data_IF_062949798480
#
_entry.id   IF_062949798480
#
_cell.length_a   1.000
_cell.length_b   1.000
_cell.length_c   1.000
_cell.angle_alpha   90.00
_cell.angle_beta   90.00
_cell.angle_gamma   90.00
#
_symmetry.space_group_name_H-M   'P 1'
#
loop_
_entity.id
_entity.type
_entity.pdbx_description
1 polymer ?
#
# COMPACT_ATOMS: atom_id res chain seq x y z
N UNK A 1 17.63 7.61 44.50
CA UNK A 1 16.10 7.75 44.53
C UNK A 1 16.06 8.60 43.59
N UNK A 2 17.17 9.20 42.43
CA UNK A 2 16.76 9.50 40.94
C UNK A 2 16.64 8.51 39.98
N UNK A 3 17.32 7.42 40.32
CA UNK A 3 16.73 6.79 39.32
C UNK A 3 15.60 6.20 39.40
N UNK A 4 15.21 5.57 40.63
CA UNK A 4 13.67 4.74 40.46
C UNK A 4 12.50 5.80 39.85
N UNK A 5 12.81 7.13 40.74
CA UNK A 5 11.92 8.19 39.96
C UNK A 5 12.00 8.42 38.44
N UNK A 6 13.35 8.41 37.87
CA UNK A 6 12.97 8.48 36.64
C UNK A 6 12.65 7.47 36.00
N UNK A 7 12.96 6.05 36.00
CA UNK A 7 12.48 5.13 35.89
C UNK A 7 10.51 4.84 35.76
N UNK A 8 10.73 5.42 36.89
CA UNK A 8 8.77 5.17 37.29
C UNK A 8 8.34 6.48 36.40
N UNK A 9 9.03 7.14 36.26
CA UNK A 9 8.19 8.61 35.27
C UNK A 9 8.50 8.11 33.32
N UNK A 10 9.72 7.59 33.29
CA UNK A 10 9.69 6.78 32.31
C UNK A 10 8.83 5.60 31.77
N UNK A 11 8.43 4.82 32.80
CA UNK A 11 7.46 3.65 33.03
C UNK A 11 5.79 4.18 32.35
N UNK A 12 5.55 5.13 33.14
CA UNK A 12 4.66 6.29 32.98
C UNK A 12 4.26 7.01 31.77
N UNK A 13 5.45 7.43 31.39
CA UNK A 13 5.19 8.20 29.90
C UNK A 13 5.07 6.86 28.94
N UNK A 14 5.63 5.88 29.03
CA UNK A 14 5.24 4.39 28.42
C UNK A 14 4.27 4.09 28.59
N UNK A 15 2.99 3.73 29.76
CA UNK A 15 1.76 3.03 29.83
C UNK A 15 0.98 4.62 29.79
N UNK A 16 1.27 5.89 29.73
CA UNK A 16 0.33 6.93 29.28
C UNK A 16 0.25 7.01 27.20
N UNK A 17 1.40 7.10 27.06
CA UNK A 17 1.78 7.12 25.57
C UNK A 17 0.59 5.94 24.26
N UNK A 18 -0.42 6.73 23.78
CA UNK A 18 -1.25 6.39 23.09
C UNK A 18 -0.67 6.34 21.78
N UNK A 19 -0.43 5.12 21.34
CA UNK A 19 0.02 4.99 19.88
C UNK A 19 1.07 4.34 20.06
N UNK A 20 2.05 4.30 19.25
CA UNK A 20 3.45 3.47 18.97
C UNK A 20 4.63 3.77 19.10
N UNK A 21 5.49 3.73 19.71
CA UNK A 21 6.76 4.64 20.21
C UNK A 21 8.23 4.32 19.14
N UNK A 22 8.04 5.50 18.53
CA UNK A 22 8.80 5.31 17.00
C UNK A 22 9.91 5.70 17.49
N UNK A 23 10.37 6.88 18.56
CA UNK A 23 11.96 7.18 18.85
C UNK A 23 11.96 7.78 19.95
N UNK A 24 12.92 8.83 20.62
CA UNK A 24 13.50 9.45 22.07
C UNK A 24 13.85 10.88 21.74
N UNK A 25 13.19 11.77 21.94
CA UNK A 25 13.85 13.03 21.90
C UNK A 25 13.89 13.62 23.21
N UNK A 26 15.65 13.73 23.30
CA UNK A 26 16.04 14.25 24.40
C UNK A 26 15.71 12.82 25.82
N UNK A 27 15.83 12.14 25.60
CA UNK A 27 15.26 10.62 26.41
C UNK A 27 14.23 10.44 26.82
N UNK A 28 13.35 11.19 26.37
CA UNK A 28 11.78 11.32 26.46
C UNK A 28 11.33 10.45 25.44
N UNK A 29 10.26 9.78 25.40
CA UNK A 29 9.62 8.88 24.33
C UNK A 29 9.23 9.86 23.53
N UNK A 30 8.81 9.48 22.02
CA UNK A 30 7.97 9.74 20.97
C UNK A 30 7.06 8.92 20.85
N UNK A 31 5.63 9.09 20.60
CA UNK A 31 4.76 8.45 20.45
C UNK A 31 4.30 8.56 18.67
N UNK A 32 3.50 7.78 18.15
CA UNK A 32 3.06 7.65 16.63
C UNK A 32 1.64 7.20 16.76
N UNK A 33 0.66 8.21 17.27
CA UNK A 33 -0.65 7.76 16.87
C UNK A 33 -0.84 7.83 15.56
N UNK A 34 -2.24 6.37 15.40
CA UNK A 34 -1.99 5.31 14.33
C UNK A 34 -3.81 5.72 13.66
N UNK A 35 -4.34 6.84 14.41
CA UNK A 35 -5.15 7.43 14.20
C UNK A 35 -5.70 7.94 12.81
N UNK A 36 -4.51 7.98 11.67
CA UNK A 36 -4.04 8.72 10.84
C UNK A 36 -3.22 7.78 9.65
N UNK A 37 -3.29 7.63 8.61
CA UNK A 37 -2.45 6.94 7.90
C UNK A 37 -0.85 7.64 8.21
N UNK A 38 0.11 7.02 8.00
CA UNK A 38 1.46 7.17 7.70
C UNK A 38 2.86 7.53 6.84
N UNK A 39 3.20 8.07 6.36
CA UNK A 39 4.11 8.22 5.59
C UNK A 39 5.61 7.97 6.15
N UNK A 40 6.11 7.26 5.88
CA UNK A 40 7.81 7.05 6.26
C UNK A 40 8.61 7.26 4.63
N UNK A 41 9.00 8.86 5.08
CA UNK A 41 9.66 9.35 3.51
C UNK A 41 11.23 9.26 4.35
N UNK A 42 11.96 9.02 2.98
CA UNK A 42 13.57 9.18 3.18
C UNK A 42 14.24 8.86 2.26
N UNK A 43 15.49 8.71 2.03
CA UNK A 43 16.34 8.01 0.93
C UNK A 43 16.60 6.85 1.05
N UNK A 44 17.04 6.13 -0.33
CA UNK A 44 17.37 4.79 -0.06
C UNK A 44 17.96 4.10 0.99
N UNK A 45 18.08 3.18 1.80
CA UNK A 45 19.50 3.04 2.95
C UNK A 45 19.05 3.80 3.83
N UNK A 46 18.06 4.42 4.11
CA UNK A 46 17.88 5.41 5.41
C UNK A 46 17.24 5.39 6.97
N UNK A 47 16.96 3.53 6.13
CA UNK A 47 15.96 2.79 7.96
C UNK A 47 14.71 2.82 7.23
N UNK A 48 13.81 3.56 6.45
CA UNK A 48 12.75 3.65 6.21
C UNK A 48 12.26 2.04 6.56
N UNK A 49 12.38 0.75 6.17
CA UNK A 49 11.60 -0.65 6.29
C UNK A 49 12.03 -0.91 7.43
N UNK A 50 13.16 -0.42 8.05
CA UNK A 50 13.28 -0.79 9.89
C UNK A 50 12.11 -0.21 10.86
N UNK A 51 12.02 0.91 10.02
CA UNK A 51 11.16 1.59 11.37
C UNK A 51 9.87 1.21 10.67
N UNK A 52 9.40 1.30 9.66
CA UNK A 52 8.21 0.33 8.87
C UNK A 52 7.98 -1.15 9.96
N UNK A 53 9.29 -2.11 9.78
CA UNK A 53 8.80 -3.07 10.79
C UNK A 53 8.57 -2.78 12.41
N UNK A 54 9.37 -1.98 12.92
CA UNK A 54 9.46 -1.42 14.27
C UNK A 54 7.45 -1.44 14.31
N UNK A 55 6.65 -0.18 13.62
CA UNK A 55 6.00 0.21 13.63
C UNK A 55 4.91 -0.91 14.01
N UNK A 56 4.79 -1.89 12.42
CA UNK A 56 3.96 -3.46 12.51
C UNK A 56 4.17 -3.86 13.78
N UNK A 57 5.48 -4.29 14.48
CA UNK A 57 5.33 -5.14 15.68
C UNK A 57 5.29 -4.41 16.80
N UNK A 58 5.19 -3.23 17.15
CA UNK A 58 4.59 -2.31 18.00
C UNK A 58 3.36 -1.90 18.12
N UNK A 59 2.45 -2.51 16.73
CA UNK A 59 1.32 -1.70 16.86
C UNK A 59 0.25 -2.82 17.84
N UNK A 60 0.64 -3.67 17.65
CA UNK A 60 -0.18 -4.81 18.04
C UNK A 60 -1.52 -5.18 17.19
N UNK A 61 -1.41 -4.38 15.66
CA UNK A 61 -2.36 -5.12 14.48
C UNK A 61 -1.93 -5.71 13.88
N UNK A 62 -2.79 -6.41 13.43
CA UNK A 62 -3.14 -7.42 12.13
C UNK A 62 -2.42 -6.37 11.30
N UNK A 63 -1.21 -6.96 10.16
CA UNK A 63 -0.73 -6.29 8.71
C UNK A 63 -0.48 -7.05 7.62
N UNK A 64 -1.14 -6.28 6.51
CA UNK A 64 -0.76 -6.79 5.70
C UNK A 64 0.49 -5.73 4.31
N UNK A 65 1.49 -6.42 4.12
CA UNK A 65 3.01 -5.66 3.91
C UNK A 65 3.02 -6.09 2.50
N UNK A 66 2.72 -4.99 1.70
CA UNK A 66 3.26 -5.46 0.34
C UNK A 66 4.91 -4.80 0.17
N UNK A 67 5.21 -6.20 0.10
CA UNK A 67 6.81 -6.00 -0.15
C UNK A 67 7.46 -6.00 -1.21
N UNK A 68 8.37 -4.65 -1.85
CA UNK A 68 8.70 -4.33 -3.17
C UNK A 68 9.94 -5.17 -3.07
N UNK A 69 10.84 -5.15 -2.41
CA UNK A 69 12.19 -5.38 -2.25
C UNK A 69 12.82 -7.05 -1.85
N UNK A 70 11.89 -7.25 -1.00
CA UNK A 70 11.83 -8.34 -0.19
C UNK A 70 12.38 -8.30 1.44
N UNK A 71 12.46 -6.86 1.64
CA UNK A 71 13.04 -6.66 3.07
C UNK A 71 12.49 -7.19 4.45
N UNK A 72 10.87 -7.45 4.37
CA UNK A 72 10.25 -7.69 5.43
C UNK A 72 10.09 -9.48 5.76
N UNK A 73 10.65 -9.45 7.07
CA UNK A 73 10.73 -10.96 7.45
C UNK A 73 9.97 -10.51 8.67
N UNK A 74 8.38 -10.05 8.37
CA UNK A 74 7.59 -10.25 9.70
C UNK A 74 6.35 -11.55 8.81
N UNK A 75 5.78 -12.59 10.27
CA UNK A 75 4.70 -13.10 9.87
C UNK A 75 4.96 -14.18 8.89
N UNK A 76 3.65 -14.37 8.52
CA UNK A 76 3.51 -15.31 7.13
C UNK A 76 3.53 -15.10 6.07
N UNK A 77 4.81 -15.35 5.49
CA UNK A 77 6.03 -14.52 4.05
C UNK A 77 5.00 -15.39 2.20
N UNK A 78 4.21 -15.06 1.49
CA UNK A 78 3.70 -15.40 0.60
C UNK A 78 4.32 -14.59 -0.90
N UNK A 79 5.00 -15.58 -1.62
CA UNK A 79 5.50 -14.95 -2.97
C UNK A 79 4.10 -14.67 -3.71
N UNK A 80 4.34 -13.64 -4.44
CA UNK A 80 2.94 -12.81 -4.91
C UNK A 80 2.73 -13.59 -6.25
N UNK A 81 3.82 -15.01 -6.82
CA UNK A 81 2.84 -15.65 -8.16
C UNK A 81 2.66 -16.81 -7.88
N UNK A 82 1.95 -16.87 -6.37
CA UNK A 82 1.45 -18.12 -5.84
C UNK A 82 -0.11 -17.66 -5.50
N UNK A 83 0.03 -16.21 -5.50
CA UNK A 83 -1.55 -15.26 -5.06
C UNK A 83 -2.97 -16.20 -6.37
N UNK A 84 -3.84 -16.58 -6.24
CA UNK A 84 -4.79 -16.57 -6.72
C UNK A 84 -5.88 -15.64 -6.07
N UNK A 85 -6.20 -14.93 -7.33
CA UNK A 85 -7.18 -13.12 -7.32
C UNK A 85 -8.28 -14.42 -7.98
N UNK A 86 -9.68 -13.83 -6.81
CA UNK A 86 -10.97 -14.15 -7.45
C UNK A 86 -11.90 -12.71 -7.63
N UNK A 87 -11.98 -12.74 -8.88
CA UNK A 87 -12.82 -11.48 -9.60
C UNK A 87 -13.89 -11.62 -9.50
N UNK A 88 -15.23 -12.37 -9.28
CA UNK A 88 -16.07 -12.68 -9.33
C UNK A 88 -16.74 -11.28 -8.62
N UNK A 89 -17.98 -10.45 -9.34
CA UNK A 89 -18.31 -9.13 -8.39
C UNK A 89 -17.23 -8.36 -8.34
N UNK A 90 -16.49 -8.70 -8.74
CA UNK A 90 -15.04 -7.51 -8.53
C UNK A 90 -16.09 -6.09 -9.83
N UNK A 91 -16.11 -5.01 -9.29
CA UNK A 91 -16.29 -3.69 -9.83
C UNK A 91 -15.64 -3.47 -11.59
N UNK A 92 -16.14 -3.85 -12.78
CA UNK A 92 -15.51 -4.03 -13.70
C UNK A 92 -14.63 -2.91 -14.53
N UNK A 93 -15.23 -1.41 -13.89
CA UNK A 93 -14.83 0.05 -14.00
C UNK A 93 -14.10 0.25 -13.17
N UNK A 94 -13.47 0.01 -12.16
CA UNK A 94 -12.37 -0.26 -10.91
C UNK A 94 -11.63 -1.20 -11.54
N UNK A 95 -11.87 -2.66 -12.29
CA UNK A 95 -10.80 -3.42 -13.03
C UNK A 95 -9.97 -3.01 -14.18
N UNK A 96 -10.85 -2.41 -15.07
CA UNK A 96 -10.11 -1.88 -16.00
C UNK A 96 -9.16 -0.25 -15.35
N UNK A 97 -9.79 0.29 -14.53
CA UNK A 97 -8.69 1.67 -14.25
C UNK A 97 -7.46 1.23 -13.56
N UNK A 98 -7.44 -0.21 -12.81
CA UNK A 98 -6.56 -0.68 -12.25
C UNK A 98 -5.51 -1.29 -12.98
N UNK A 99 -6.50 -2.25 -14.11
CA UNK A 99 -5.49 -2.53 -14.86
C UNK A 99 -5.05 -1.27 -15.84
N UNK A 100 -5.40 -0.59 -16.46
CA UNK A 100 -5.08 1.11 -17.09
C UNK A 100 -4.25 1.29 -16.51
N UNK A 101 -4.25 1.86 -15.18
CA UNK A 101 -2.88 2.45 -13.69
C UNK A 101 -1.29 1.45 -13.78
N UNK A 102 -2.02 -0.27 -14.19
CA UNK A 102 -0.64 -0.74 -14.18
C UNK A 102 0.04 -0.79 -14.89
N UNK A 103 -0.78 -0.92 -16.28
CA UNK A 103 -0.21 -0.49 -17.70
C UNK A 103 0.12 0.69 -18.18
N UNK A 104 0.18 1.67 -17.28
CA UNK A 104 0.16 2.88 -17.90
C UNK A 104 -0.84 2.86 -18.89
N UNK A 105 -1.85 3.35 -18.91
CA UNK A 105 -2.42 3.60 -20.19
C UNK A 105 -3.02 4.32 -20.19
N UNK A 106 -3.38 5.13 -21.33
CA UNK A 106 -3.68 6.35 -21.40
C UNK A 106 -5.49 6.68 -21.81
N UNK A 107 -6.46 7.16 -21.13
CA UNK A 107 -7.88 7.20 -20.67
C UNK A 107 -8.53 6.30 -21.90
N UNK A 108 -8.84 7.00 -22.98
CA UNK A 108 -9.24 6.22 -24.24
C UNK A 108 -8.98 4.45 -24.51
N UNK A 109 -7.59 4.25 -23.95
CA UNK A 109 -7.33 3.09 -23.84
C UNK A 109 -7.91 2.15 -22.40
N UNK A 110 -8.00 2.92 -21.33
CA UNK A 110 -8.24 2.67 -20.38
C UNK A 110 -10.19 1.99 -20.60
N UNK A 111 -10.49 3.30 -21.58
CA UNK A 111 -12.31 3.15 -21.77
C UNK A 111 -12.38 2.32 -22.42
N UNK A 112 -11.81 2.11 -23.58
CA UNK A 112 -11.51 0.75 -24.58
C UNK A 112 -11.67 -0.75 -23.54
N UNK A 113 -11.26 -0.85 -22.73
CA UNK A 113 -10.56 -1.81 -21.86
C UNK A 113 -11.96 -2.27 -21.01
N UNK A 114 -12.55 -1.08 -20.49
CA UNK A 114 -13.68 -1.08 -19.85
C UNK A 114 -15.03 -1.55 -20.77
N UNK A 115 -14.98 -1.15 -21.82
CA UNK A 115 -15.77 -1.35 -23.31
C UNK A 115 -15.79 -3.24 -23.50
N UNK A 116 -14.79 -3.68 -23.39
CA UNK A 116 -14.07 -5.05 -23.56
C UNK A 116 -15.12 -5.87 -22.62
N UNK A 117 -15.17 -5.08 -21.06
CA UNK A 117 -14.97 -6.12 -19.92
C UNK A 117 -16.37 -6.29 -19.60
N UNK A 118 -17.00 -5.18 -19.49
CA UNK A 118 -18.55 -4.44 -19.34
C UNK A 118 -19.32 -5.71 -18.99
N UNK A 119 -19.10 -6.47 -20.11
CA UNK A 119 -20.81 -7.02 -20.29
C UNK A 119 -19.65 -8.70 -19.78
N UNK A 120 -18.79 -8.92 -20.03
CA UNK A 120 -17.94 -10.04 -19.83
C UNK A 120 -18.73 -10.45 -17.76
N UNK A 121 -18.58 -11.91 -18.33
CA UNK A 121 -17.90 -12.76 -16.98
C UNK A 121 -16.73 -12.96 -16.61
N UNK A 122 -16.05 -12.14 -16.26
CA UNK A 122 -14.62 -11.77 -15.75
C UNK A 122 -14.42 -12.43 -14.41
N UNK A 123 -13.90 -13.75 -13.91
CA UNK A 123 -13.63 -14.88 -12.85
C UNK A 123 -12.08 -14.48 -12.22
N UNK A 124 -11.30 -14.04 -13.42
CA UNK A 124 -9.82 -14.67 -13.21
C UNK A 124 -9.43 -13.50 -14.12
N UNK A 125 -7.70 -13.22 -13.91
CA UNK A 125 -7.52 -12.50 -14.97
C UNK A 125 -7.48 -12.69 -16.21
N UNK A 126 -7.42 -13.75 -16.66
CA UNK A 126 -7.03 -14.25 -18.35
C UNK A 126 -8.42 -14.39 -18.63
N UNK A 127 -9.44 -13.82 -18.00
CA UNK A 127 -10.90 -14.32 -18.38
C UNK A 127 -10.97 -12.27 -19.18
N UNK A 128 -10.14 -11.16 -18.18
CA UNK A 128 -9.69 -10.22 -19.06
C UNK A 128 -9.63 -9.95 -20.06
N UNK A 129 -8.56 -10.49 -20.46
CA UNK A 129 -7.45 -11.23 -21.76
C UNK A 129 -8.31 -11.27 -22.58
N UNK A 130 -9.39 -12.47 -22.80
CA UNK A 130 -10.21 -13.27 -23.39
C UNK A 130 -11.26 -12.16 -23.95
N UNK A 131 -12.26 -11.63 -22.95
CA UNK A 131 -12.88 -10.91 -23.40
C UNK A 131 -12.52 -8.73 -24.05
N UNK A 132 -10.92 -8.59 -24.05
CA UNK A 132 -10.53 -8.02 -24.75
C UNK A 132 -9.86 -8.12 -26.32
N UNK A 133 -9.71 -9.96 -26.43
CA UNK A 133 -9.68 -10.12 -27.43
C UNK A 133 -10.62 -10.77 -28.77
N UNK A 134 -11.81 -10.80 -28.39
CA UNK A 134 -13.19 -11.37 -28.44
C UNK A 134 -14.08 -10.25 -28.53
N UNK A 135 -13.69 -8.64 -28.25
CA UNK A 135 -14.14 -7.71 -28.06
C UNK A 135 -14.07 -7.14 -30.29
N UNK A 136 -15.42 -6.82 -30.55
CA UNK A 136 -15.54 -6.53 -31.86
C UNK A 136 -15.44 -5.20 -32.04
N UNK A 137 -13.91 -4.99 -32.56
CA UNK A 137 -13.57 -3.60 -33.01
C UNK A 137 -13.85 -3.28 -34.56
N UNK A 138 -14.18 -1.83 -34.85
CA UNK A 138 -14.74 -1.29 -36.32
C UNK A 138 -14.12 -0.89 -37.04
N UNK A 139 -12.61 -0.09 -36.31
CA UNK A 139 -11.93 0.47 -36.96
C UNK A 139 -10.48 0.36 -36.83
N UNK A 140 -9.12 0.36 -37.65
CA UNK A 140 -7.96 0.25 -37.90
C UNK A 140 -7.22 0.72 -36.24
N UNK A 141 -7.66 1.83 -35.87
CA UNK A 141 -7.26 2.37 -34.38
C UNK A 141 -7.75 1.26 -33.64
N UNK A 142 -9.02 0.95 -33.29
CA UNK A 142 -8.87 -0.04 -31.99
C UNK A 142 -8.71 -1.46 -32.68
N UNK A 143 -8.45 -1.95 -33.98
CA UNK A 143 -7.12 -3.28 -33.96
C UNK A 143 -6.00 -2.77 -33.71
N UNK A 144 -5.13 -1.51 -33.25
CA UNK A 144 -4.32 -1.26 -33.19
C UNK A 144 -4.38 -1.08 -31.69
N UNK A 145 -5.07 -0.76 -31.07
CA UNK A 145 -5.40 -0.57 -29.56
C UNK A 145 -5.16 -1.98 -28.71
N UNK A 146 -6.35 -2.79 -29.38
CA UNK A 146 -6.41 -3.99 -28.82
C UNK A 146 -5.23 -5.10 -28.72
N UNK A 147 -4.46 -4.79 -29.95
CA UNK A 147 -3.31 -5.53 -29.96
C UNK A 147 -2.31 -4.97 -28.78
N UNK A 148 -2.05 -3.97 -28.41
CA UNK A 148 -1.27 -3.06 -27.66
C UNK A 148 -1.57 -3.24 -26.71
N UNK A 149 -2.87 -3.60 -25.73
CA UNK A 149 -3.05 -4.11 -24.39
C UNK A 149 -2.98 -5.45 -24.34
N UNK A 150 -3.67 -6.00 -25.15
CA UNK A 150 -3.53 -7.75 -25.27
C UNK A 150 -2.23 -7.98 -25.07
N UNK A 151 -1.14 -7.75 -25.30
CA UNK A 151 0.23 -7.90 -25.57
C UNK A 151 0.75 -7.78 -24.01
N UNK A 152 0.42 -6.88 -23.43
CA UNK A 152 1.29 -6.70 -22.27
C UNK A 152 0.21 -7.41 -21.22
N UNK A 153 -1.22 -7.29 -21.62
CA UNK A 153 -1.67 -8.22 -20.45
C UNK A 153 -1.55 -10.07 -20.39
N UNK A 154 -1.39 -10.14 -21.61
CA UNK A 154 -0.66 -11.27 -21.72
C UNK A 154 0.80 -11.63 -20.64
N UNK A 155 1.49 -11.23 -20.51
CA UNK A 155 2.35 -11.21 -20.07
C UNK A 155 2.49 -11.43 -18.50
N UNK A 156 1.42 -10.43 -17.96
CA UNK A 156 0.67 -10.64 -16.33
C UNK A 156 0.09 -11.38 -16.13
N UNK A 157 -0.77 -12.32 -17.21
CA UNK A 157 -1.60 -13.33 -17.13
C UNK A 157 -0.98 -14.63 -16.79
N UNK A 158 0.06 -14.93 -17.62
CA UNK A 158 0.87 -15.63 -17.02
C UNK A 158 1.48 -16.27 -16.38
N UNK A 159 1.62 -14.99 -15.31
CA UNK A 159 2.35 -14.72 -13.85
C UNK A 159 1.19 -15.04 -13.13
N UNK A 160 0.18 -14.43 -13.26
CA UNK A 160 -1.13 -14.09 -11.76
C UNK A 160 -1.76 -15.31 -12.50
N UNK A 161 -2.03 -16.62 -13.48
CA UNK A 161 -2.63 -17.33 -13.52
C UNK A 161 -2.25 -18.51 -12.89
N UNK A 162 -0.77 -18.92 -12.55
CA UNK A 162 -0.07 -19.74 -11.82
C UNK A 162 -1.10 -20.02 -10.64
N UNK A 163 -0.96 -19.17 -9.66
CA UNK A 163 -1.12 -19.44 -8.58
C UNK A 163 -2.24 -19.67 -8.05
N UNK A 164 -2.04 -20.49 -6.67
CA UNK A 164 -3.07 -21.32 -5.57
C UNK A 164 -3.40 -21.13 -4.48
N UNK A 165 -2.66 -20.08 -3.79
CA UNK A 165 -3.00 -19.44 -2.50
C UNK A 165 -4.10 -18.22 -2.93
N UNK A 166 -5.21 -18.58 -2.47
CA UNK A 166 -6.47 -17.70 -2.43
C UNK A 166 -6.59 -16.05 -1.81
N UNK A 167 -6.24 -15.26 -2.17
CA UNK A 167 -5.84 -14.02 -1.74
C UNK A 167 -6.97 -13.83 -0.49
N UNK A 168 -8.38 -13.58 -0.92
CA UNK A 168 -9.17 -13.39 -0.15
C UNK A 168 -8.76 -14.00 1.57
N UNK A 169 -8.06 -15.49 1.27
CA UNK A 169 -7.65 -16.22 2.73
C UNK A 169 -6.57 -15.26 3.54
N UNK A 170 -5.99 -14.25 3.01
CA UNK A 170 -5.02 -13.94 3.45
C UNK A 170 -5.32 -12.70 4.00
N UNK A 171 -6.28 -11.79 3.14
CA UNK A 171 -6.82 -10.81 3.51
C UNK A 171 -7.68 -11.24 4.58
N UNK A 172 -8.24 -11.78 5.47
CA UNK A 172 -9.01 -12.66 5.94
C UNK A 172 -8.06 -12.40 7.39
N UNK A 173 -7.10 -13.22 7.65
CA UNK A 173 -5.97 -13.28 8.41
C UNK A 173 -6.18 -12.24 9.79
N UNK A 174 -5.85 -12.52 10.61
CA UNK A 174 -5.94 -11.19 12.22
C UNK A 174 -4.43 -11.71 12.29
N UNK A 175 -3.10 -11.78 11.59
CA UNK A 175 -2.25 -12.24 12.01
C UNK A 175 -0.93 -10.76 10.72
N UNK A 176 0.21 -10.91 10.95
CA UNK A 176 0.93 -10.13 9.83
C UNK A 176 1.17 -10.95 8.80
N UNK A 177 1.05 -10.45 7.62
CA UNK A 177 0.99 -11.21 6.02
C UNK A 177 1.96 -10.32 5.58
N UNK A 178 3.12 -10.84 4.95
CA UNK A 178 3.97 -10.33 3.53
C UNK A 178 3.39 -10.94 2.76
N UNK A 179 3.20 -10.25 1.38
CA UNK A 179 3.14 -10.82 -0.17
C UNK A 179 4.71 -9.92 -0.62
N UNK A 180 5.31 -11.06 -1.16
CA UNK A 180 6.84 -10.81 -1.45
C UNK A 180 6.25 -10.72 -2.81
N UNK A 181 6.37 -9.36 -3.91
CA UNK A 181 6.96 -9.19 -4.80
C UNK A 181 8.30 -9.14 -5.44
N UNK A 182 9.43 -9.34 -4.38
CA UNK A 182 10.50 -9.06 -4.90
C UNK A 182 10.98 -10.08 -5.93
N UNK A 183 10.25 -11.26 -6.33
CA UNK A 183 10.10 -12.32 -7.33
C UNK A 183 9.52 -12.00 -8.51
N UNK A 184 8.48 -11.04 -8.80
CA UNK A 184 7.56 -10.48 -9.93
C UNK A 184 8.83 -9.80 -10.48
N UNK A 185 9.19 -10.33 -11.98
CA UNK A 185 10.23 -9.60 -13.08
C UNK A 185 9.48 -8.56 -14.06
N UNK A 186 8.15 -8.38 -13.39
CA UNK A 186 7.83 -6.70 -14.73
C UNK A 186 7.44 -5.60 -13.69
N UNK A 187 7.59 -4.77 -13.59
CA UNK A 187 7.43 -3.36 -12.55
C UNK A 187 5.80 -3.30 -12.82
N UNK A 188 5.04 -3.60 -13.54
CA UNK A 188 3.65 -3.53 -13.74
C UNK A 188 2.92 -4.87 -13.32
N UNK A 189 3.79 -5.91 -13.15
CA UNK A 189 3.14 -7.11 -12.16
C UNK A 189 2.94 -6.08 -10.93
N UNK A 190 4.37 -6.02 -10.69
CA UNK A 190 4.23 -5.72 -8.70
C UNK A 190 3.30 -4.40 -9.05
N UNK A 191 3.03 -3.42 -9.20
CA UNK A 191 2.14 -2.61 -9.56
C UNK A 191 0.73 -3.01 -9.94
N UNK A 192 0.24 -4.08 -10.39
CA UNK A 192 -1.05 -4.52 -10.49
C UNK A 192 -1.43 -5.31 -9.36
N UNK A 193 -0.76 -6.18 -8.68
CA UNK A 193 -0.69 -6.83 -7.16
C UNK A 193 -0.61 -6.10 -6.14
N UNK A 194 -0.12 -5.18 -5.91
CA UNK A 194 -0.38 -4.01 -4.97
C UNK A 194 -1.59 -3.73 -5.02
N UNK A 195 -2.23 -2.74 -6.67
CA UNK A 195 -3.33 -2.02 -6.44
C UNK A 195 -4.07 -2.92 -6.41
N UNK A 196 -4.40 -4.48 -6.77
CA UNK A 196 -5.62 -5.32 -6.57
C UNK A 196 -5.58 -5.62 -4.85
N UNK A 197 -4.60 -5.87 -4.49
CA UNK A 197 -4.54 -6.05 -2.75
C UNK A 197 -5.33 -5.21 -2.30
N UNK A 198 -4.58 -3.45 -2.79
CA UNK A 198 -5.53 -2.84 -2.29
C UNK A 198 -6.90 -2.48 -2.38
N UNK A 199 -7.33 -2.64 -3.77
CA UNK A 199 -8.76 -2.59 -3.55
C UNK A 199 -9.67 -3.36 -2.97
N UNK A 200 -9.22 -4.99 -3.34
CA UNK A 200 -9.75 -6.09 -2.75
C UNK A 200 -9.82 -6.01 -1.14
N UNK A 201 -8.88 -5.65 -0.38
CA UNK A 201 -8.75 -5.69 1.03
C UNK A 201 -9.55 -4.13 1.09
N UNK A 202 -9.78 -3.47 0.67
CA UNK A 202 -10.32 -2.09 1.10
C UNK A 202 -12.41 -2.51 0.91
N UNK A 203 -12.41 -3.06 -0.24
CA UNK A 203 -14.24 -3.61 -0.42
C UNK A 203 -14.26 -4.52 1.06
N UNK A 204 -13.24 -5.14 1.37
CA UNK A 204 -13.15 -6.14 2.02
C UNK A 204 -13.73 -5.24 3.80
N UNK A 205 -12.94 -4.32 3.91
CA UNK A 205 -13.09 -3.22 5.42
C UNK A 205 -14.60 -2.77 5.17
N UNK A 206 -14.59 -1.97 3.80
CA UNK A 206 -15.95 -1.36 3.72
C UNK A 206 -16.94 -2.40 4.35
N UNK A 207 -17.02 -3.58 3.87
CA UNK A 207 -18.07 -4.60 3.88
C UNK A 207 -18.08 -5.10 5.56
N UNK A 208 -17.39 -5.07 6.67
CA UNK A 208 -16.95 -4.76 7.53
C UNK A 208 -17.20 -3.61 8.27
N UNK A 209 -17.70 -2.39 7.59
CA UNK A 209 -18.39 -1.18 8.47
C UNK A 209 -17.33 -0.45 8.95
N UNK A 210 -18.09 0.68 9.11
CA UNK A 210 -17.34 1.96 9.47
C UNK A 210 -16.89 1.40 11.04
N UNK A 211 -15.58 2.05 11.31
CA UNK A 211 -14.56 1.91 12.15
C UNK A 211 -14.09 3.36 12.96
N UNK A 212 -14.00 3.49 14.00
CA UNK A 212 -13.31 4.69 14.80
C UNK A 212 -11.82 4.28 15.43
N UNK A 213 -11.39 3.03 15.60
CA UNK A 213 -10.66 2.51 15.99
C UNK A 213 -9.57 1.82 14.68
N UNK A 214 -8.64 1.97 14.70
CA UNK A 214 -7.55 1.12 13.83
C UNK A 214 -7.53 -0.37 14.21
N UNK A 215 -8.05 -1.10 12.96
CA UNK A 215 -8.11 -2.40 13.18
C UNK A 215 -7.02 -3.20 12.12
N UNK A 216 -6.61 -3.39 11.32
CA UNK A 216 -5.58 -3.17 10.29
C UNK A 216 -4.52 -2.45 9.71
N UNK A 217 -3.21 -3.10 9.52
CA UNK A 217 -2.53 -2.13 8.93
C UNK A 217 -2.18 -2.68 7.30
N UNK A 218 -2.14 -1.98 6.31
CA UNK A 218 -1.83 -1.95 5.08
C UNK A 218 -0.37 -1.22 4.67
N UNK A 219 1.25 -1.98 4.74
CA UNK A 219 2.25 -1.43 4.53
C UNK A 219 2.53 -1.31 3.03
N UNK A 220 2.52 -0.37 2.02
CA UNK A 220 2.83 -0.37 0.87
C UNK A 220 4.71 -0.20 0.95
N UNK A 221 5.58 -0.88 0.36
CA UNK A 221 6.90 -1.18 0.41
C UNK A 221 7.19 0.18 -0.75
N UNK A 222 8.08 0.55 -1.09
CA UNK A 222 7.93 1.85 -2.63
C UNK A 222 6.90 2.59 -2.67
N UNK A 223 6.23 3.20 -2.13
CA UNK A 223 4.99 3.59 -2.09
C UNK A 223 4.43 4.76 -3.29
N UNK A 224 5.49 5.33 -3.63
CA UNK A 224 5.45 5.58 -4.83
C UNK A 224 5.25 5.42 -5.92
N UNK A 225 5.37 4.08 -5.95
CA UNK A 225 4.93 3.18 -7.58
C UNK A 225 3.68 3.01 -7.62
N UNK A 226 2.62 3.15 -6.37
CA UNK A 226 1.11 2.51 -6.37
C UNK A 226 0.69 4.49 -6.03
N UNK A 227 0.76 5.40 -5.23
CA UNK A 227 0.31 6.66 -4.61
C UNK A 227 0.59 7.51 -5.97
N UNK A 228 1.31 7.48 -7.38
CA UNK A 228 1.31 8.45 -8.03
C UNK A 228 0.51 7.84 -9.12
N UNK A 229 0.07 6.80 -9.15
CA UNK A 229 -0.49 5.95 -10.51
C UNK A 229 -2.33 6.78 -10.99
N UNK A 230 -2.63 7.44 -10.14
CA UNK A 230 -4.05 8.06 -9.97
C UNK A 230 -4.90 8.40 -8.89
N UNK A 231 -6.20 9.17 -8.85
CA UNK A 231 -6.71 9.46 -8.06
C UNK A 231 -7.62 8.45 -7.06
N UNK A 232 -8.19 7.21 -8.29
CA UNK A 232 -8.75 6.11 -7.84
C UNK A 232 -7.99 5.45 -6.13
N UNK A 233 -6.48 5.67 -6.46
CA UNK A 233 -5.63 4.79 -5.38
C UNK A 233 -5.75 5.75 -4.43
N UNK A 234 -5.52 6.59 -4.52
CA UNK A 234 -5.87 7.74 -3.43
C UNK A 234 -6.51 8.10 -3.00
N UNK A 235 -8.24 7.98 -3.31
CA UNK A 235 -9.46 7.68 -2.77
C UNK A 235 -9.45 6.48 -1.88
N UNK A 236 -9.29 5.36 -2.44
CA UNK A 236 -9.33 4.17 -1.95
C UNK A 236 -8.39 4.08 -0.31
N UNK A 237 -7.28 4.48 -0.43
CA UNK A 237 -6.29 5.14 0.98
C UNK A 237 -6.87 6.21 1.27
N UNK A 238 -7.48 6.99 1.47
CA UNK A 238 -7.87 7.82 2.20
C UNK A 238 -9.27 7.37 2.78
N UNK A 239 -10.45 6.73 2.37
CA UNK A 239 -11.58 6.33 2.61
C UNK A 239 -11.25 5.13 3.44
N UNK A 240 -10.26 4.29 2.92
CA UNK A 240 -9.80 2.87 4.04
C UNK A 240 -9.71 3.73 5.46
N UNK A 241 -9.59 4.94 6.00
CA UNK A 241 -9.58 5.25 6.79
C UNK A 241 -10.80 5.05 8.29
N UNK A 242 -11.36 5.25 7.53
CA UNK A 242 -13.29 5.33 7.83
C UNK A 242 -13.39 4.01 8.09
N UNK A 243 -12.80 3.18 7.97
CA UNK A 243 -13.49 1.45 7.81
C UNK A 243 -12.11 0.67 8.89
N UNK A 244 -11.25 1.72 9.79
CA UNK A 244 -10.25 0.96 10.50
C UNK A 244 -8.71 0.73 9.71
N UNK A 245 -8.95 0.94 8.76
CA UNK A 245 -7.94 0.42 7.75
C UNK A 245 -6.66 1.29 8.18
N UNK A 246 -5.66 1.48 8.65
CA UNK A 246 -4.03 2.23 8.19
C UNK A 246 -3.49 1.84 7.10
N UNK A 247 -2.78 2.94 6.50
CA UNK A 247 -1.91 2.67 5.41
C UNK A 247 -0.49 2.81 6.07
N UNK A 248 0.33 2.60 5.77
CA UNK A 248 1.82 2.90 6.14
C UNK A 248 2.85 3.10 4.82
N UNK A 249 2.37 4.07 3.76
CA UNK A 249 3.43 4.25 2.80
C UNK A 249 4.75 4.55 2.99
N UNK A 250 5.80 3.62 2.59
CA UNK A 250 7.29 3.96 2.76
C UNK A 250 7.63 3.89 1.08
N UNK A 251 8.27 5.79 1.34
CA UNK A 251 8.82 6.11 -0.03
C UNK A 251 9.63 7.01 0.23
N UNK A 252 10.57 7.08 -1.16
CA UNK A 252 11.67 7.64 -1.47
C UNK A 252 11.13 9.13 -1.75
N UNK A 253 10.04 9.82 -2.34
CA UNK A 253 9.72 10.76 -3.17
C UNK A 253 8.01 10.90 -1.95
N UNK A 254 8.43 12.80 -2.10
CA UNK A 254 7.26 13.17 -1.21
C UNK A 254 5.92 12.79 -2.26
N UNK A 255 4.97 12.07 -1.21
CA UNK A 255 3.90 12.01 -1.82
C UNK A 255 2.82 12.95 -2.20
N UNK A 256 1.94 13.28 -2.80
CA UNK A 256 0.89 14.55 -3.08
C UNK A 256 0.60 14.85 -1.86
N UNK A 257 -0.15 16.18 -2.03
CA UNK A 257 -0.35 16.89 -1.10
C UNK A 257 -1.22 16.37 -0.15
N UNK A 258 -2.44 16.20 -1.00
CA UNK A 258 -3.37 15.27 -0.36
C UNK A 258 -3.73 13.89 0.56
N UNK A 259 -2.34 13.44 -0.17
CA UNK A 259 -1.81 12.10 0.88
C UNK A 259 -1.04 12.83 2.26
N UNK A 260 -0.16 14.28 1.81
CA UNK A 260 0.09 14.54 3.19
C UNK A 260 -0.38 15.41 4.04
N UNK A 261 -2.26 15.70 3.91
CA UNK A 261 -2.99 16.35 4.18
C UNK A 261 -3.39 14.91 5.53
N UNK A 262 -3.72 13.89 5.01
CA UNK A 262 -4.27 12.59 5.91
C UNK A 262 -3.35 11.99 6.06
N UNK A 263 -2.41 12.50 6.26
CA UNK A 263 -1.26 11.70 7.24
C UNK A 263 -0.53 12.19 8.08
N UNK A 264 0.22 11.16 9.08
CA UNK A 264 1.41 11.87 9.97
C UNK A 264 3.06 11.24 8.75
N UNK A 265 3.69 12.22 9.22
CA UNK A 265 5.16 12.26 7.97
C UNK A 265 6.35 11.90 9.06
N UNK A 266 6.78 10.87 9.13
CA UNK A 266 8.14 10.54 9.62
C UNK A 266 9.33 11.01 8.42
N UNK A 267 10.05 11.41 8.41
CA UNK A 267 11.04 11.69 7.62
C UNK A 267 12.43 10.99 8.77
N UNK A 268 12.63 9.80 8.04
CA UNK A 268 13.99 9.15 8.09
C UNK A 268 15.45 9.91 7.45
N UNK A 269 16.45 9.67 8.08
CA UNK A 269 17.48 10.40 7.49
C UNK A 269 17.35 11.61 6.69
N UNK A 270 17.93 12.79 7.05
CA UNK A 270 17.46 13.96 6.03
C UNK A 270 18.68 13.63 4.02
N UNK A 271 18.14 14.11 3.86
CA UNK A 271 19.07 14.68 2.60
C UNK A 271 18.45 15.89 2.15
N UNK A 272 19.45 16.68 1.59
CA UNK A 272 18.32 18.54 1.49
C UNK A 272 17.59 18.93 0.43
N UNK A 273 16.59 17.97 0.01
CA UNK A 273 15.80 18.12 -1.05
C UNK A 273 14.99 18.32 -0.59
N UNK A 274 14.16 18.29 0.40
CA UNK A 274 12.90 18.90 1.22
C UNK A 274 12.72 20.01 1.40
N UNK A 275 11.97 21.06 1.62
CA UNK A 275 12.20 22.56 1.95
C UNK A 275 11.95 22.44 3.67
N UNK A 276 12.32 21.13 4.37
CA UNK A 276 12.25 21.39 5.72
C UNK A 276 14.20 20.93 5.82
N UNK A 277 14.22 21.85 6.75
CA UNK A 277 16.05 21.49 7.04
C UNK A 277 15.91 21.19 7.93
N UNK A 278 15.87 19.94 8.22
CA UNK A 278 16.17 19.14 9.76
C UNK A 278 17.66 18.30 9.58
N UNK A 279 18.02 18.21 10.73
CA UNK A 279 19.44 17.46 11.12
C UNK A 279 19.48 16.35 11.55
N UNK A 280 18.51 15.64 12.08
CA UNK A 280 17.71 15.08 12.83
C UNK A 280 16.61 14.08 12.16
N UNK A 281 16.24 12.41 12.28
CA UNK A 281 15.20 12.52 11.90
C UNK A 281 14.25 12.58 12.59
N UNK A 282 12.67 13.35 11.40
CA UNK A 282 11.57 14.08 12.54
C UNK A 282 10.40 13.28 12.17
N UNK A 283 9.90 13.82 12.98
CA UNK A 283 8.50 13.49 12.92
C UNK A 283 7.30 14.68 12.84
N UNK A 284 6.13 14.54 11.79
CA UNK A 284 5.77 16.02 11.65
C UNK A 284 4.08 15.68 11.84
N UNK A 285 3.71 16.05 13.17
CA UNK A 285 2.88 16.00 13.01
C UNK A 285 1.65 17.20 13.51
N UNK A 286 0.49 17.36 12.93
CA UNK A 286 -0.14 18.93 12.41
C UNK A 286 0.98 20.00 12.81
N UNK A 287 1.41 19.73 11.40
CA UNK A 287 2.23 21.49 11.06
C UNK A 287 3.51 20.94 12.33
N UNK A 288 3.91 20.44 12.76
CA UNK A 288 5.00 20.75 13.91
C UNK A 288 5.90 19.56 13.58
N UNK A 289 7.38 20.37 13.91
CA UNK A 289 8.25 19.34 13.63
C UNK A 289 8.74 19.14 14.64
N UNK A 290 8.87 17.07 14.90
CA UNK A 290 9.52 16.88 16.07
C UNK A 290 10.77 16.03 15.94
N UNK A 291 12.47 16.50 15.99
CA UNK A 291 13.15 15.66 15.42
C UNK A 291 13.23 14.79 17.25
N UNK A 292 14.08 13.78 16.75
CA UNK A 292 13.93 12.13 17.56
C UNK A 292 15.27 11.62 17.65
N UNK A 293 15.73 10.78 17.80
CA UNK A 293 16.24 9.52 17.60
C UNK A 293 16.06 7.94 17.51
N UNK A 294 15.46 7.53 15.97
CA UNK A 294 14.53 6.71 15.72
C UNK A 294 15.45 5.19 16.76
N UNK A 295 14.19 4.65 17.72
CA UNK A 295 15.03 3.31 18.48
C UNK A 295 14.12 2.25 18.67
#
# INVERSE_FOLDING_TARGET
MWILAALALLALLLLTGEGVLVGLRWGVPVFLPLDRHVVVLGPTRSGKSRLAKKIVRRSGLPALILDWVGEYDLGLRVDARHLRYDLRGFDKKLLAEIIGLSLNLNEPSIYFLYRAVRNAEVKRIGDVLEALESFLVTSRAEVEMRAAIARRLEYIVEVLERGRVPLDLLLRLRRTVVIDLSRLRLYEEKVLVSLFVLALLYDRVQKEGVSRQPRKLLVVDEAQNVIKRGDVVRHLVFESAKFGLRVLLVTNEVPPDDVLVHSYIIITRPHMMYKLQTKRSALVIDNKVVEMKIV
#
